data_IF_252778053079
#
_entry.id   IF_252778053079
#
_cell.length_a   1.000
_cell.length_b   1.000
_cell.length_c   1.000
_cell.angle_alpha   90.00
_cell.angle_beta   90.00
_cell.angle_gamma   90.00
#
_symmetry.space_group_name_H-M   'P 1'
#
loop_
_entity.id
_entity.type
_entity.pdbx_description
1 polymer ?
#
# COMPACT_ATOMS: atom_id res chain seq x y z
N UNK A 1 10.42 19.73 -8.97
CA UNK A 1 10.38 18.79 -10.54
C UNK A 1 8.77 18.51 -10.30
N UNK A 2 8.46 19.04 -11.44
CA UNK A 2 7.17 18.76 -12.21
C UNK A 2 7.00 17.78 -12.58
N UNK A 3 5.93 17.11 -11.99
CA UNK A 3 5.26 15.38 -12.53
C UNK A 3 4.51 15.72 -13.21
N UNK A 4 4.76 15.48 -14.75
CA UNK A 4 3.61 15.51 -15.58
C UNK A 4 2.58 13.87 -15.53
N UNK A 5 1.76 14.09 -14.92
CA UNK A 5 0.87 12.89 -14.70
C UNK A 5 -0.08 12.86 -16.17
N UNK A 6 -0.15 11.97 -16.61
CA UNK A 6 -0.97 11.19 -17.89
C UNK A 6 -2.09 10.92 -17.20
N UNK A 7 -2.25 10.56 -15.97
CA UNK A 7 -3.16 9.41 -14.88
C UNK A 7 -3.26 9.73 -13.66
N UNK A 8 -3.42 9.63 -12.95
CA UNK A 8 -3.41 9.39 -11.31
C UNK A 8 -2.38 8.69 -10.87
N UNK A 9 -2.17 9.21 -9.96
CA UNK A 9 -0.65 8.05 -9.35
C UNK A 9 -1.10 8.34 -8.29
N UNK A 10 -1.08 6.72 -7.14
CA UNK A 10 -0.95 6.52 -6.06
C UNK A 10 0.04 6.34 -5.21
N UNK A 11 -0.03 7.11 -4.29
CA UNK A 11 1.45 6.94 -3.21
C UNK A 11 0.74 6.06 -2.08
N UNK A 12 1.73 5.10 -1.84
CA UNK A 12 0.86 4.28 -0.95
C UNK A 12 1.84 3.53 0.30
N UNK A 13 1.53 2.99 1.38
CA UNK A 13 2.33 3.07 2.50
C UNK A 13 1.70 1.65 3.58
N UNK A 14 2.33 0.40 3.85
CA UNK A 14 1.33 -0.78 4.49
C UNK A 14 2.67 -0.69 5.69
N UNK A 15 1.42 -1.06 6.81
CA UNK A 15 1.94 -1.76 8.02
C UNK A 15 1.71 -2.91 7.94
N UNK A 16 2.54 -3.91 8.37
CA UNK A 16 2.14 -5.27 8.02
C UNK A 16 2.43 -5.89 9.44
N UNK A 17 1.84 -7.32 9.33
CA UNK A 17 2.46 -8.66 10.52
C UNK A 17 3.83 -9.04 10.38
N UNK A 18 4.70 -8.63 9.03
CA UNK A 18 5.67 -9.03 9.13
C UNK A 18 6.58 -8.69 7.33
N UNK A 19 7.31 -9.17 7.28
CA UNK A 19 7.86 -9.61 5.62
C UNK A 19 7.90 -10.06 4.67
N UNK A 20 7.38 -11.31 5.35
CA UNK A 20 7.06 -12.76 3.94
C UNK A 20 5.61 -12.03 3.42
N UNK A 21 5.82 -12.05 1.98
CA UNK A 21 4.83 -11.80 0.88
C UNK A 21 3.92 -12.86 1.36
N UNK A 22 4.12 -13.79 1.15
CA UNK A 22 3.07 -15.26 1.32
C UNK A 22 2.78 -15.68 2.64
N UNK A 23 2.70 -14.74 3.80
CA UNK A 23 2.39 -15.69 4.91
C UNK A 23 2.11 -13.78 5.79
N UNK A 24 2.64 -13.30 5.77
CA UNK A 24 2.09 -12.25 6.31
C UNK A 24 1.07 -11.07 5.49
N UNK A 25 0.39 -10.00 6.23
CA UNK A 25 -0.78 -9.85 6.15
C UNK A 25 -0.99 -8.05 6.36
N UNK A 26 -1.87 -7.70 5.89
CA UNK A 26 -2.01 -5.95 5.84
C UNK A 26 -2.52 -5.68 7.23
N UNK A 27 -2.17 -4.73 8.52
CA UNK A 27 -2.43 -4.47 9.24
C UNK A 27 -2.95 -2.54 9.23
N UNK A 28 -2.61 -1.86 8.69
CA UNK A 28 -2.65 -0.46 8.24
C UNK A 28 -2.53 -0.56 6.49
N UNK A 29 -3.10 0.41 5.82
CA UNK A 29 -3.14 0.97 4.33
C UNK A 29 -3.45 2.25 4.44
N UNK A 30 -2.24 3.13 4.23
CA UNK A 30 -2.50 4.80 3.69
C UNK A 30 -2.37 4.67 2.05
N UNK A 31 -3.53 5.45 1.88
CA UNK A 31 -3.24 5.97 -0.01
C UNK A 31 -3.58 7.40 0.04
N UNK A 32 -2.44 7.74 -0.69
CA UNK A 32 -2.77 9.60 -1.09
C UNK A 32 -2.48 8.96 -2.43
N UNK A 33 -3.88 10.02 -3.12
CA UNK A 33 -3.49 9.62 -4.97
C UNK A 33 -3.44 10.98 -5.44
N UNK A 34 -3.00 11.27 -6.16
CA UNK A 34 -2.70 12.50 -7.09
C UNK A 34 -3.36 12.72 -8.25
N UNK A 35 -4.02 13.47 -8.98
CA UNK A 35 -4.92 13.30 -10.39
C UNK A 35 -4.18 14.73 -11.24
N UNK A 36 -4.18 14.18 -12.16
CA UNK A 36 -3.08 15.30 -13.22
C UNK A 36 -3.67 16.72 -12.75
N UNK A 37 -5.11 17.00 -12.76
CA UNK A 37 -5.44 18.41 -12.36
C UNK A 37 -4.84 18.67 -11.03
N UNK A 38 -3.91 18.18 -10.18
CA UNK A 38 -3.75 18.52 -8.63
C UNK A 38 -4.24 18.44 -7.98
N UNK A 39 -5.79 18.09 -7.86
CA UNK A 39 -6.25 17.47 -6.97
C UNK A 39 -5.48 16.32 -5.97
N UNK A 40 -5.91 16.37 -5.06
CA UNK A 40 -5.83 15.62 -3.91
C UNK A 40 -6.65 14.46 -2.89
N UNK A 41 -6.44 13.46 -2.98
CA UNK A 41 -7.37 12.57 -2.14
C UNK A 41 -6.65 11.65 -1.33
N UNK A 42 -6.61 11.39 0.20
CA UNK A 42 -5.63 10.56 0.94
C UNK A 42 -7.01 9.92 2.23
N UNK A 43 -6.59 8.33 2.30
CA UNK A 43 -7.17 7.82 3.10
C UNK A 43 -6.48 6.44 3.42
N UNK A 44 -6.60 6.55 5.00
CA UNK A 44 -6.29 5.24 5.46
C UNK A 44 -7.06 4.14 6.69
N UNK A 45 -7.13 3.18 5.78
CA UNK A 45 -7.51 2.36 6.72
C UNK A 45 -6.71 1.24 7.86
N UNK A 46 -7.22 1.33 9.33
CA UNK A 46 -6.83 0.17 9.79
C UNK A 46 -7.61 -1.34 9.55
N UNK A 47 -6.66 -2.46 9.15
CA UNK A 47 -7.16 -3.77 8.73
C UNK A 47 -6.75 -4.95 10.46
N UNK A 48 -7.83 -5.84 10.10
CA UNK A 48 -7.64 -7.03 10.86
C UNK A 48 -7.28 -7.41 9.80
N UNK A 49 -5.77 -8.42 10.50
CA UNK A 49 -5.27 -9.55 9.60
C UNK A 49 -5.51 -10.88 9.54
N UNK A 50 -6.17 -11.14 10.59
CA UNK A 50 -6.70 -12.36 10.44
C UNK A 50 -5.80 -13.42 11.30
N UNK A 51 -4.25 -13.00 11.61
CA UNK A 51 -3.06 -13.41 12.15
C UNK A 51 -2.23 -12.62 13.62
N UNK A 52 -2.47 -13.75 14.28
CA UNK A 52 -1.93 -12.65 15.32
C UNK A 52 -0.31 -11.76 15.01
N UNK A 53 -0.34 -10.54 15.27
CA UNK A 53 0.90 -9.64 15.12
C UNK A 53 1.83 -10.22 15.93
N UNK A 54 3.09 -10.13 15.51
CA UNK A 54 4.40 -10.45 16.69
C UNK A 54 4.67 -9.21 17.13
N UNK A 55 5.21 -9.72 18.65
CA UNK A 55 5.52 -8.44 19.49
C UNK A 55 6.42 -7.72 18.72
N UNK A 56 7.34 -8.27 18.33
CA UNK A 56 8.25 -7.24 17.53
C UNK A 56 8.01 -6.19 16.56
N UNK A 57 7.26 -6.92 16.02
CA UNK A 57 6.74 -5.92 14.87
C UNK A 57 5.36 -5.39 15.03
N UNK A 58 4.59 -5.15 16.53
CA UNK A 58 4.17 -4.15 16.90
C UNK A 58 5.05 -3.22 17.83
N UNK A 59 5.88 -3.62 17.77
CA UNK A 59 7.54 -2.29 18.93
C UNK A 59 7.27 -1.84 17.36
N UNK A 60 7.95 -1.91 16.25
CA UNK A 60 8.13 -0.97 15.05
C UNK A 60 7.14 0.22 14.72
N UNK A 61 5.58 -0.93 14.68
CA UNK A 61 4.40 0.59 14.01
C UNK A 61 3.47 0.87 15.25
N UNK A 62 3.85 0.30 16.52
CA UNK A 62 2.80 0.69 17.28
C UNK A 62 1.12 0.39 17.38
N UNK A 63 1.40 -1.07 16.29
CA UNK A 63 -0.47 -1.82 15.73
C UNK A 63 -0.35 -2.51 16.69
N UNK A 64 -1.21 -3.39 17.52
CA UNK A 64 -1.39 -4.41 18.39
C UNK A 64 -2.91 -5.08 18.29
N UNK A 65 -3.07 -6.21 18.52
CA UNK A 65 -4.20 -7.27 18.37
C UNK A 65 -5.20 -7.01 18.15
N UNK A 66 -5.22 -6.17 20.11
CA UNK A 66 -6.71 -5.17 19.75
C UNK A 66 -6.57 -4.26 19.46
N UNK A 67 -5.97 -3.27 18.90
CA UNK A 67 -6.39 -2.09 18.27
C UNK A 67 -6.98 -2.49 16.59
N UNK A 68 -7.07 -3.85 16.10
CA UNK A 68 -7.49 -4.00 14.97
C UNK A 68 -8.49 -5.06 15.30
N UNK A 69 -8.52 -6.06 16.67
CA UNK A 69 -9.65 -6.64 16.25
C UNK A 69 -11.04 -6.35 15.95
N UNK A 70 -11.87 -5.16 15.92
CA UNK A 70 -12.82 -4.46 15.76
C UNK A 70 -12.96 -3.92 14.29
N UNK A 71 -11.57 -4.38 13.36
CA UNK A 71 -11.29 -3.80 11.94
C UNK A 71 -12.12 -4.31 11.15
N UNK A 72 -12.22 -3.71 9.93
CA UNK A 72 -12.67 -4.58 8.80
C UNK A 72 -11.68 -5.72 8.34
N UNK A 73 -11.00 -6.79 7.75
CA UNK A 73 -10.36 -7.34 7.00
C UNK A 73 -9.90 -7.13 5.32
N UNK A 74 -8.91 -7.23 5.28
CA UNK A 74 -8.58 -6.90 4.02
C UNK A 74 -9.57 -7.39 2.94
N UNK A 75 -10.24 -8.08 3.06
CA UNK A 75 -11.10 -8.96 1.99
C UNK A 75 -12.07 -8.10 2.22
N UNK A 76 -12.66 -7.32 3.33
CA UNK A 76 -14.04 -6.45 3.50
C UNK A 76 -13.75 -5.46 2.94
N UNK A 77 -12.35 -4.79 2.99
CA UNK A 77 -11.93 -3.61 2.38
C UNK A 77 -11.52 -3.31 0.98
N UNK A 78 -11.35 -4.74 0.25
CA UNK A 78 -10.83 -4.61 -1.13
C UNK A 78 -11.37 -4.11 -1.99
N UNK A 79 -12.80 -3.86 -2.16
CA UNK A 79 -13.15 -2.95 -3.15
C UNK A 79 -13.09 -1.78 -3.11
N UNK A 80 -13.15 -1.59 -2.05
CA UNK A 80 -12.50 0.32 -1.22
C UNK A 80 -11.36 0.32 -1.58
N UNK A 81 -10.26 -0.40 -1.54
CA UNK A 81 -9.08 -0.41 -1.83
C UNK A 81 -8.76 -0.25 -3.52
N UNK A 82 -9.55 -1.21 -4.24
CA UNK A 82 -9.34 -1.72 -5.92
C UNK A 82 -10.20 -0.31 -6.09
N UNK A 83 -10.92 0.33 -5.90
CA UNK A 83 -11.70 1.57 -6.61
C UNK A 83 -10.70 2.36 -6.53
N UNK A 84 -9.84 2.36 -5.66
CA UNK A 84 -9.16 3.73 -5.17
C UNK A 84 -7.63 3.98 -6.20
N UNK A 85 -7.48 2.55 -6.33
CA UNK A 85 -6.04 2.81 -7.30
C UNK A 85 -6.48 2.18 -8.32
N UNK A 86 -7.69 1.85 -9.01
CA UNK A 86 -7.91 1.42 -10.64
C UNK A 86 -7.32 2.79 -11.26
N UNK A 87 -6.85 2.83 -12.70
CA UNK A 87 -6.49 3.74 -13.92
C UNK A 87 -5.64 4.95 -12.87
N UNK A 88 -4.55 4.48 -11.41
CA UNK A 88 -3.75 5.04 -11.17
C UNK A 88 -2.39 4.12 -11.64
N UNK A 89 -1.28 5.00 -11.57
CA UNK A 89 0.21 4.30 -11.49
C UNK A 89 -0.12 4.26 -9.82
N UNK A 90 1.29 3.36 -9.64
CA UNK A 90 1.30 3.03 -8.41
C UNK A 90 2.52 3.36 -7.53
N UNK A 91 3.28 4.18 -6.22
CA UNK A 91 4.23 4.31 -5.68
C UNK A 91 4.15 3.94 -3.91
N UNK A 92 4.82 3.55 -3.73
CA UNK A 92 5.52 3.11 -2.24
C UNK A 92 6.88 2.80 -1.52
N UNK A 93 7.49 3.02 -0.74
CA UNK A 93 8.60 3.06 -0.13
C UNK A 93 9.51 1.77 -0.86
N UNK A 94 8.78 0.59 -0.78
CA UNK A 94 9.44 -0.56 -0.80
C UNK A 94 8.90 -1.40 -1.95
N UNK A 95 8.46 -0.78 -3.20
CA UNK A 95 7.10 -0.99 -4.04
C UNK A 95 7.56 -2.22 -5.05
N UNK A 96 8.35 -2.34 -5.22
CA UNK A 96 8.78 -3.65 -6.21
C UNK A 96 9.63 -4.65 -5.33
N UNK A 97 9.78 -4.50 -4.05
CA UNK A 97 10.04 -5.57 -3.46
C UNK A 97 9.43 -6.49 -1.89
N UNK A 98 8.46 -5.43 -1.73
CA UNK A 98 7.54 -5.77 -0.56
C UNK A 98 6.14 -5.53 -1.20
N UNK A 99 5.82 -3.62 -0.85
CA UNK A 99 4.38 -3.23 -0.54
C UNK A 99 3.64 -3.75 -1.53
N UNK A 100 3.97 -3.52 -3.02
CA UNK A 100 3.45 -3.97 -4.14
C UNK A 100 2.87 -5.66 -4.69
N UNK A 101 4.33 -6.42 -4.22
CA UNK A 101 3.70 -7.77 -4.12
C UNK A 101 2.91 -8.24 -3.03
N UNK A 102 3.06 -7.50 -1.71
CA UNK A 102 2.08 -7.91 -0.69
C UNK A 102 0.79 -7.33 -1.48
N UNK A 103 0.41 -6.13 -1.41
CA UNK A 103 -0.76 -5.70 -2.14
C UNK A 103 -1.45 -6.42 -2.91
N UNK A 104 -0.51 -7.19 -3.89
CA UNK A 104 -1.11 -7.48 -4.96
C UNK A 104 -1.54 -9.09 -4.66
N UNK A 105 -0.95 -9.34 -3.54
CA UNK A 105 -1.25 -10.95 -3.27
C UNK A 105 -2.89 -10.72 -2.40
N UNK A 106 -2.78 -9.43 -1.01
CA UNK A 106 -4.06 -9.63 -0.47
C UNK A 106 -5.16 -9.32 -1.51
N UNK A 107 -5.08 -8.41 -2.36
CA UNK A 107 -6.11 -8.36 -3.54
C UNK A 107 -6.67 -9.98 -4.23
N UNK A 108 -5.15 -10.84 -3.97
CA UNK A 108 -5.66 -11.79 -4.79
C UNK A 108 -6.57 -12.84 -4.11
N UNK A 109 -6.29 -12.97 -3.10
CA UNK A 109 -6.71 -13.12 -1.66
C UNK A 109 -8.15 -13.08 -1.37
N UNK A 110 -8.43 -11.63 -1.58
CA UNK A 110 -9.62 -11.07 -1.59
C UNK A 110 -10.48 -11.58 -2.84
N UNK A 111 -9.91 -11.96 -4.02
CA UNK A 111 -11.07 -12.42 -4.91
C UNK A 111 -11.10 -11.31 -6.30
N UNK A 112 -10.41 -10.20 -5.61
CA UNK A 112 -10.36 -8.72 -6.77
C UNK A 112 -8.99 -9.22 -8.10
N UNK A 113 -9.71 -8.87 -8.90
CA UNK A 113 -8.93 -9.26 -10.37
C UNK A 113 -8.11 -7.38 -10.19
N UNK A 114 -6.76 -7.75 -10.03
CA UNK A 114 -6.10 -6.63 -10.24
C UNK A 114 -5.04 -6.68 -11.40
N UNK A 115 -4.68 -5.97 -12.01
CA UNK A 115 -3.97 -5.90 -13.43
C UNK A 115 -3.02 -5.33 -13.05
N UNK A 116 -1.42 -5.71 -12.65
CA UNK A 116 0.05 -5.00 -12.60
C UNK A 116 -0.06 -4.88 -13.74
N UNK A 117 -0.05 -5.58 -15.21
CA UNK A 117 0.98 -5.14 -16.15
C UNK A 117 0.79 -3.80 -17.17
N UNK A 118 -0.36 -3.30 -17.03
CA UNK A 118 -0.38 -2.15 -17.18
C UNK A 118 -0.32 -0.54 -16.50
N UNK A 119 0.32 -0.96 -15.33
CA UNK A 119 0.69 -0.12 -14.31
C UNK A 119 2.33 0.34 -14.17
N UNK A 120 2.42 1.43 -14.14
CA UNK A 120 4.01 1.95 -13.60
C UNK A 120 4.46 2.03 -12.57
N UNK A 121 4.92 1.31 -11.91
CA UNK A 121 5.63 1.20 -10.65
C UNK A 121 6.47 2.16 -10.38
N UNK A 122 6.77 2.55 -9.12
CA UNK A 122 7.54 3.92 -8.89
C UNK A 122 8.42 3.48 -7.42
N UNK A 123 9.58 3.79 -7.43
CA UNK A 123 9.85 3.09 -5.58
C UNK A 123 10.78 4.66 -5.51
N UNK A 124 9.43 5.16 -4.12
CA UNK A 124 9.88 6.75 -3.72
C UNK A 124 11.47 6.98 -3.03
N UNK A 125 11.86 6.09 -2.20
CA UNK A 125 13.22 5.57 -1.74
C UNK A 125 14.11 5.78 -2.55
N UNK A 126 14.19 5.50 -4.17
CA UNK A 126 14.92 5.16 -5.28
C UNK A 126 14.81 6.76 -5.46
N UNK A 127 14.29 6.96 -5.86
CA UNK A 127 13.88 8.48 -6.40
C UNK A 127 14.40 9.53 -5.20
N UNK A 128 14.32 9.52 -3.74
CA UNK A 128 15.37 10.33 -3.08
C UNK A 128 16.57 10.12 -2.87
N UNK A 129 17.01 8.77 -3.13
CA UNK A 129 18.43 8.02 -3.67
C UNK A 129 18.59 8.64 -4.59
N UNK A 130 18.51 9.20 -5.48
CA UNK A 130 19.09 9.61 -6.59
C UNK A 130 19.09 11.23 -6.69
N UNK A 131 18.30 11.76 -6.07
CA UNK A 131 18.03 13.47 -5.46
C UNK A 131 19.60 13.59 -4.69
N UNK A 132 19.62 12.69 -3.65
CA UNK A 132 20.59 13.04 -2.63
C UNK A 132 21.85 12.65 -3.30
N UNK A 133 22.45 11.87 -4.31
CA UNK A 133 23.59 11.53 -5.01
C UNK A 133 23.50 12.55 -6.15
N UNK A 134 22.97 13.58 -6.59
CA UNK A 134 23.35 14.51 -7.12
C UNK A 134 24.04 15.99 -6.33
N UNK A 135 23.86 15.61 -5.29
CA UNK A 135 24.21 17.37 -4.61
C UNK A 135 25.84 16.81 -3.90
#
# INVERSE_FOLDING_TARGET
MELKLTRPICFFDLETTGIDVARDRIVEISIFKVYPNGNKESKTWLVNPTIPIPPQTTAVHGITDEKVANEPTFKELATQVHNMIKDSDLAGFNSDRFDIPLLAEELLRAEVDFDMKNRVSVDVQTIFHKMEERT
#
